data_IF_657845248773
#
_entry.id   IF_657845248773
#
_cell.length_a   1.000
_cell.length_b   1.000
_cell.length_c   1.000
_cell.angle_alpha   90.00
_cell.angle_beta   90.00
_cell.angle_gamma   90.00
#
_symmetry.space_group_name_H-M   'P 1'
#
loop_
_entity.id
_entity.type
_entity.pdbx_description
1 polymer ?
#
# COMPACT_ATOMS: atom_id res chain seq x y z
N UNK A 1 -21.63 -13.22 -0.96
CA UNK A 1 -20.00 -12.36 0.01
C UNK A 1 -19.44 -12.22 -1.57
N UNK A 2 -19.33 -11.24 -1.82
CA UNK A 2 -18.18 -10.77 -2.70
C UNK A 2 -16.65 -11.63 -1.95
N UNK A 3 -15.86 -11.76 -3.05
CA UNK A 3 -14.34 -12.55 -2.74
C UNK A 3 -13.34 -11.47 -1.79
N UNK A 4 -13.11 -11.93 -0.57
CA UNK A 4 -12.39 -11.60 0.52
C UNK A 4 -10.68 -11.52 -0.49
N UNK A 5 -10.93 -10.61 -1.41
CA UNK A 5 -9.75 -9.88 -1.98
C UNK A 5 -8.59 -9.59 -0.88
N UNK A 6 -7.89 -11.10 -1.22
CA UNK A 6 -6.45 -10.59 0.13
C UNK A 6 -5.77 -9.42 -0.74
N UNK A 7 -5.62 -8.37 -0.22
CA UNK A 7 -4.70 -7.07 -0.33
C UNK A 7 -3.79 -7.19 -0.60
N UNK A 8 -3.29 -7.99 0.24
CA UNK A 8 -1.99 -8.65 -0.17
C UNK A 8 -1.51 -9.63 -1.50
N UNK A 9 -2.29 -9.75 -2.29
CA UNK A 9 -2.29 -10.63 -3.47
C UNK A 9 -0.99 -9.86 -4.60
N UNK A 10 -0.46 -10.33 -5.10
CA UNK A 10 0.50 -9.74 -6.15
C UNK A 10 -0.36 -8.80 -6.81
N UNK A 11 -1.34 -9.75 -7.73
CA UNK A 11 -2.33 -8.93 -8.99
C UNK A 11 -2.77 -7.55 -7.87
N UNK A 12 -2.85 -7.34 -6.92
CA UNK A 12 -3.57 -6.50 -5.90
C UNK A 12 -2.21 -5.10 -5.75
N UNK A 13 -1.68 -5.87 -5.64
CA UNK A 13 -0.19 -4.94 -5.65
C UNK A 13 0.08 -4.31 -7.05
N UNK A 14 0.14 -5.05 -8.14
CA UNK A 14 0.48 -4.55 -9.14
C UNK A 14 -0.80 -3.48 -9.66
N UNK A 15 -2.35 -3.99 -9.95
CA UNK A 15 -3.10 -3.18 -10.13
C UNK A 15 -3.40 -1.73 -9.24
N UNK A 16 -2.46 -1.69 -8.47
CA UNK A 16 -2.60 -0.18 -7.52
C UNK A 16 -1.44 0.34 -7.74
N UNK A 17 -0.32 -0.36 -7.41
CA UNK A 17 0.95 0.23 -8.67
C UNK A 17 0.54 0.91 -9.97
N UNK A 18 -0.54 0.17 -10.79
CA UNK A 18 -0.69 1.07 -12.10
C UNK A 18 -1.59 2.32 -12.20
N UNK A 19 -2.68 1.95 -11.17
CA UNK A 19 -3.67 2.65 -10.70
C UNK A 19 -2.92 4.21 -10.07
N UNK A 20 -2.03 4.19 -9.25
CA UNK A 20 -1.45 5.26 -8.53
C UNK A 20 -0.69 6.27 -9.65
N UNK A 21 0.33 5.34 -10.88
CA UNK A 21 0.90 5.86 -11.89
C UNK A 21 0.31 6.71 -12.88
N UNK A 22 -1.40 6.07 -13.11
CA UNK A 22 -1.92 6.81 -14.27
C UNK A 22 -2.24 8.06 -13.21
N UNK A 23 -3.16 7.89 -12.27
CA UNK A 23 -3.44 9.17 -11.78
C UNK A 23 -2.67 10.18 -11.45
N UNK A 24 -0.94 10.01 -11.46
CA UNK A 24 0.03 11.36 -11.01
C UNK A 24 0.26 11.33 -12.59
N UNK A 25 0.09 10.42 -13.72
CA UNK A 25 0.81 10.96 -15.04
C UNK A 25 -0.45 11.83 -15.41
N UNK A 26 -1.90 10.88 -15.55
CA UNK A 26 -2.76 12.45 -15.23
C UNK A 26 -2.52 13.61 -14.95
N UNK A 27 -2.03 13.88 -13.68
CA UNK A 27 -1.81 14.75 -13.37
C UNK A 27 -0.63 15.59 -13.33
N UNK A 28 0.09 15.18 -14.65
CA UNK A 28 1.43 16.13 -15.30
C UNK A 28 2.64 15.42 -14.79
N UNK A 29 2.87 14.52 -13.82
CA UNK A 29 4.07 14.29 -13.26
C UNK A 29 4.77 13.00 -14.28
N UNK A 30 5.71 13.28 -14.19
CA UNK A 30 6.70 11.94 -14.98
C UNK A 30 6.78 10.87 -14.51
N UNK A 31 6.19 9.66 -16.02
CA UNK A 31 6.53 8.41 -15.26
C UNK A 31 7.56 8.14 -14.46
N UNK A 32 8.77 8.45 -14.50
CA UNK A 32 9.74 8.04 -13.13
C UNK A 32 9.22 8.58 -11.97
N UNK A 33 9.01 9.79 -11.75
CA UNK A 33 8.05 10.29 -10.24
C UNK A 33 6.89 9.49 -10.18
N UNK A 34 6.16 9.78 -11.28
CA UNK A 34 5.32 8.40 -10.51
C UNK A 34 5.14 7.06 -10.13
N UNK A 35 5.71 6.04 -10.70
CA UNK A 35 6.79 4.89 -10.62
C UNK A 35 7.38 5.00 -9.25
N UNK A 36 8.16 5.98 -8.84
CA UNK A 36 8.84 6.00 -7.64
C UNK A 36 7.67 6.40 -6.21
N UNK A 37 6.98 6.96 -6.47
CA UNK A 37 5.64 7.26 -5.51
C UNK A 37 4.69 6.00 -5.12
N UNK A 38 4.66 5.21 -6.30
CA UNK A 38 3.62 4.35 -5.89
C UNK A 38 4.78 3.21 -5.16
N UNK A 39 6.06 2.79 -5.74
CA UNK A 39 6.68 2.47 -4.95
C UNK A 39 6.64 2.30 -3.04
N UNK A 40 7.04 3.82 -3.10
CA UNK A 40 7.01 4.22 -1.90
C UNK A 40 5.83 3.87 -0.99
N UNK A 41 4.36 4.37 -1.79
CA UNK A 41 3.03 3.90 -0.96
C UNK A 41 3.08 3.07 -0.84
N UNK A 42 3.27 1.60 -1.59
CA UNK A 42 2.88 -0.24 -1.71
C UNK A 42 3.93 0.01 0.17
N UNK A 43 5.33 0.34 0.03
CA UNK A 43 6.27 0.06 1.16
C UNK A 43 5.39 0.71 1.96
N UNK A 44 5.24 1.89 2.27
CA UNK A 44 4.66 2.07 3.40
C UNK A 44 3.31 1.38 4.16
N UNK A 45 2.65 1.06 3.00
CA UNK A 45 1.14 0.24 3.05
C UNK A 45 1.33 -1.06 4.02
N UNK A 46 2.21 -1.31 3.77
CA UNK A 46 3.07 -2.86 4.24
C UNK A 46 3.63 -2.38 5.47
N UNK A 47 4.27 -1.93 5.92
CA UNK A 47 4.88 -1.20 7.47
C UNK A 47 3.88 -1.11 8.10
N UNK A 48 3.07 -0.13 7.64
CA UNK A 48 1.58 0.05 8.12
C UNK A 48 0.89 -1.00 8.97
N UNK A 49 0.65 -1.81 7.86
CA UNK A 49 0.12 -3.42 8.27
C UNK A 49 1.28 -4.12 9.13
N UNK A 50 2.07 -3.94 9.20
CA UNK A 50 3.18 -4.71 10.58
C UNK A 50 2.73 -3.82 11.61
N UNK A 51 2.89 -2.25 11.73
CA UNK A 51 2.85 -1.73 13.06
C UNK A 51 1.29 -1.48 13.81
N UNK A 52 0.32 -1.82 13.22
CA UNK A 52 -1.00 -1.85 13.32
C UNK A 52 -1.08 -3.69 14.10
N UNK A 53 -0.16 -4.87 13.32
CA UNK A 53 0.29 -5.78 14.50
C UNK A 53 0.36 -5.98 15.97
N UNK A 54 1.31 -4.53 15.72
CA UNK A 54 2.32 -4.32 17.33
C UNK A 54 1.45 -3.59 19.11
N UNK A 55 0.07 -2.84 18.63
CA UNK A 55 -0.63 -2.20 19.27
C UNK A 55 -1.91 -2.53 19.87
N UNK A 56 -1.45 -4.32 19.83
CA UNK A 56 -2.41 -5.06 20.77
C UNK A 56 -1.92 -5.52 21.86
N UNK A 57 -1.10 -4.74 22.44
CA UNK A 57 0.08 -5.27 23.79
C UNK A 57 -0.42 -4.43 24.77
N UNK A 58 -1.25 -4.26 25.32
CA UNK A 58 -1.55 -3.32 26.73
C UNK A 58 -0.68 -4.27 27.70
N UNK A 59 0.29 -3.17 28.11
CA UNK A 59 1.31 -3.81 29.21
C UNK A 59 0.79 -4.67 30.91
N UNK A 60 0.30 -5.32 31.05
CA UNK A 60 -0.09 -5.97 31.92
C UNK A 60 0.86 -5.65 33.07
N UNK A 61 0.42 -4.73 34.10
CA UNK A 61 1.40 -4.07 34.94
C UNK A 61 0.66 -4.80 36.36
N UNK A 62 1.40 -6.06 36.68
CA UNK A 62 0.73 -6.56 37.76
C UNK A 62 1.66 -5.89 39.13
#
# INVERSE_FOLDING_TARGET
>A
PPPIRSTDSPAFIEQAKHDIINELVHRGESFEMAEKVAIKVIAKSKEKKGFRGCNKLHPRTY
#
